data_IF_697401368564
#
_entry.id   IF_697401368564
#
_cell.length_a   1.000
_cell.length_b   1.000
_cell.length_c   1.000
_cell.angle_alpha   90.00
_cell.angle_beta   90.00
_cell.angle_gamma   90.00
#
_symmetry.space_group_name_H-M   'P 1'
#
loop_
_entity.id
_entity.type
_entity.pdbx_description
1 polymer ?
#
# COMPACT_ATOMS: atom_id res chain seq x y z
N UNK A 1 16.33 15.74 -20.07
CA UNK A 1 15.55 16.37 -19.25
C UNK A 1 15.46 15.31 -17.68
N UNK A 2 15.93 15.97 -16.56
CA UNK A 2 16.32 14.89 -15.38
C UNK A 2 14.16 14.70 -14.94
N UNK A 3 14.00 13.37 -15.01
CA UNK A 3 12.30 13.59 -14.50
C UNK A 3 12.24 13.63 -13.53
N UNK A 4 10.80 14.87 -13.45
CA UNK A 4 10.77 15.03 -11.72
C UNK A 4 9.56 14.20 -11.52
N UNK A 5 9.23 14.28 -10.24
CA UNK A 5 8.37 13.48 -9.43
C UNK A 5 7.69 14.78 -8.00
N UNK A 6 7.16 14.97 -8.69
CA UNK A 6 5.96 16.00 -7.75
C UNK A 6 5.41 15.43 -6.97
N UNK A 7 4.43 14.62 -6.95
CA UNK A 7 3.54 13.72 -6.24
C UNK A 7 3.34 12.29 -6.18
N UNK A 8 3.65 11.27 -5.26
CA UNK A 8 3.66 10.32 -5.59
C UNK A 8 2.51 9.46 -4.65
N UNK A 9 1.15 9.35 -5.58
CA UNK A 9 0.27 8.65 -4.68
C UNK A 9 0.22 6.84 -4.43
N UNK A 10 0.29 6.62 -3.44
CA UNK A 10 0.18 4.84 -3.26
C UNK A 10 -0.98 4.44 -2.74
N UNK A 11 -2.08 4.61 -4.33
CA UNK A 11 -3.30 4.19 -4.14
C UNK A 11 -3.55 2.35 -4.04
N UNK A 12 -2.76 1.83 -4.93
CA UNK A 12 -3.03 0.30 -4.98
C UNK A 12 -3.25 -0.55 -3.53
N UNK A 13 -4.01 -0.82 -3.57
CA UNK A 13 -4.73 -1.74 -2.41
C UNK A 13 -5.72 -2.81 -2.79
N UNK A 14 -5.80 -4.11 -2.11
CA UNK A 14 -6.41 -5.10 -2.24
C UNK A 14 -7.20 -5.06 -0.37
N UNK A 15 -8.20 -5.81 -0.53
CA UNK A 15 -8.79 -6.77 0.77
C UNK A 15 -9.08 -7.90 0.37
N UNK A 16 -8.35 -8.86 1.46
CA UNK A 16 -8.76 -9.94 1.43
C UNK A 16 -10.06 -10.12 2.55
N UNK A 17 -10.94 -11.26 1.99
CA UNK A 17 -11.99 -11.08 2.87
C UNK A 17 -12.21 -12.96 3.49
N UNK A 18 -12.21 -12.98 4.35
CA UNK A 18 -12.29 -14.38 5.38
C UNK A 18 -12.55 -14.25 6.74
N UNK A 19 -12.75 -15.62 6.94
CA UNK A 19 -12.47 -16.03 8.67
C UNK A 19 -11.13 -15.84 8.60
N UNK A 20 -10.86 -15.97 9.98
CA UNK A 20 -9.00 -16.14 10.00
C UNK A 20 -8.62 -17.40 9.86
N UNK A 21 -9.47 -18.43 9.97
CA UNK A 21 -9.47 -19.58 10.22
C UNK A 21 -8.95 -20.41 8.41
N UNK A 22 -9.98 -19.32 7.19
CA UNK A 22 -9.95 -19.72 6.47
C UNK A 22 -9.18 -19.09 5.29
N UNK A 23 -8.34 -17.73 5.67
CA UNK A 23 -7.33 -16.76 5.09
C UNK A 23 -6.21 -18.27 5.28
N UNK A 24 -5.72 -17.89 3.95
CA UNK A 24 -3.99 -18.25 3.40
C UNK A 24 -3.32 -17.92 3.72
N UNK A 25 -2.04 -18.21 3.75
CA UNK A 25 -0.63 -17.54 4.12
C UNK A 25 -0.53 -16.87 2.78
N UNK A 26 -1.15 -17.49 1.68
CA UNK A 26 -1.35 -16.78 0.08
C UNK A 26 -1.64 -15.76 -0.05
N UNK A 27 -2.85 -15.64 0.31
CA UNK A 27 -4.04 -14.17 0.99
C UNK A 27 -3.40 -13.41 1.72
N UNK A 28 -2.45 -13.61 3.04
CA UNK A 28 -1.90 -12.84 3.97
C UNK A 28 -0.68 -12.20 2.98
N UNK A 29 0.53 -13.20 2.60
CA UNK A 29 1.32 -12.58 1.55
C UNK A 29 0.88 -11.63 0.31
N UNK A 30 0.06 -12.17 -0.28
CA UNK A 30 -0.59 -11.02 -1.40
C UNK A 30 -1.25 -9.65 -1.06
N UNK A 31 -1.76 -9.93 0.15
CA UNK A 31 -2.14 -8.56 1.10
C UNK A 31 -0.91 -7.62 1.18
N UNK A 32 0.28 -7.93 2.11
CA UNK A 32 1.25 -7.57 2.04
C UNK A 32 2.02 -7.12 0.78
N UNK A 33 2.51 -8.26 0.31
CA UNK A 33 2.71 -7.55 -1.09
C UNK A 33 2.17 -6.34 -1.37
N UNK A 34 1.09 -6.26 -1.52
CA UNK A 34 0.03 -5.05 -2.84
C UNK A 34 0.04 -3.77 -1.39
N UNK A 35 -0.17 -4.03 -0.28
CA UNK A 35 -0.79 -2.81 0.31
C UNK A 35 0.35 -2.20 1.36
N UNK A 36 1.72 -3.13 0.80
CA UNK A 36 3.23 -2.34 2.54
C UNK A 36 4.10 -2.31 1.50
N UNK A 37 4.55 -3.88 0.52
CA UNK A 37 5.69 -3.83 -0.13
C UNK A 37 5.58 -2.99 -1.04
N UNK A 38 4.70 -2.63 -2.32
CA UNK A 38 4.31 -2.32 -2.65
C UNK A 38 4.72 -0.47 -2.82
N UNK A 39 4.48 0.30 -2.08
CA UNK A 39 4.38 1.31 -0.79
C UNK A 39 5.82 1.73 -0.65
N UNK A 40 6.39 0.93 -0.14
CA UNK A 40 8.05 0.75 0.36
C UNK A 40 8.63 0.82 -0.91
N UNK A 41 8.32 0.12 -2.07
CA UNK A 41 9.12 -0.25 -3.67
C UNK A 41 9.23 0.95 -4.23
N UNK A 42 7.99 1.83 -3.81
CA UNK A 42 7.51 3.12 -4.80
C UNK A 42 8.15 4.05 -3.89
N UNK A 43 8.02 4.18 -3.01
CA UNK A 43 9.29 5.47 -1.91
C UNK A 43 10.65 4.98 -2.24
N UNK A 44 11.10 4.04 -1.95
CA UNK A 44 12.47 3.80 -2.36
C UNK A 44 13.02 4.42 -3.74
N UNK A 45 12.13 4.01 -4.71
CA UNK A 45 12.50 4.76 -6.18
C UNK A 45 12.14 5.78 -6.35
N UNK A 46 11.03 6.44 -5.96
CA UNK A 46 10.72 7.76 -6.08
C UNK A 46 11.19 8.71 -5.23
N UNK A 47 11.97 8.48 -4.29
CA UNK A 47 12.18 9.31 -3.19
C UNK A 47 13.81 10.39 -3.72
N UNK A 48 14.66 9.71 -4.46
CA UNK A 48 15.71 10.30 -5.35
C UNK A 48 15.82 11.37 -6.12
N UNK A 49 14.73 11.31 -6.81
CA UNK A 49 13.95 12.54 -7.94
C UNK A 49 13.23 13.24 -7.12
N UNK A 50 12.76 13.00 -6.14
CA UNK A 50 11.72 14.22 -5.45
C UNK A 50 12.65 15.05 -4.51
N UNK A 51 13.85 14.24 -3.89
CA UNK A 51 15.12 15.24 -3.16
C UNK A 51 15.72 15.61 -4.23
N UNK A 52 15.87 15.58 -5.60
CA UNK A 52 16.43 16.08 -6.11
C UNK A 52 16.25 17.12 -7.16
N UNK A 53 15.00 16.94 -6.67
CA UNK A 53 13.85 17.82 -7.54
C UNK A 53 13.54 19.00 -6.18
N UNK A 54 13.93 19.13 -5.10
CA UNK A 54 13.46 19.82 -3.89
C UNK A 54 12.50 19.98 -2.74
N UNK A 55 12.43 18.48 -3.17
CA UNK A 55 10.88 17.78 -2.49
C UNK A 55 9.62 17.83 -2.98
N UNK A 56 8.55 17.11 -2.49
CA UNK A 56 7.72 16.61 -2.85
C UNK A 56 6.70 16.30 -1.90
N UNK A 57 5.63 15.63 -2.89
CA UNK A 57 4.63 14.79 -1.03
C UNK A 57 4.16 13.43 -1.63
N UNK A 58 3.71 12.68 -0.53
CA UNK A 58 3.77 11.45 -0.64
C UNK A 58 2.44 10.86 -0.29
N UNK A 59 1.15 10.74 -0.75
CA UNK A 59 0.11 10.09 -0.15
C UNK A 59 -0.15 8.67 -0.55
N UNK A 60 -1.14 7.99 0.92
CA UNK A 60 -0.91 6.67 1.11
C UNK A 60 -2.54 6.93 1.37
N UNK A 61 -3.05 5.95 -0.06
CA UNK A 61 -4.55 5.66 -0.06
C UNK A 61 -5.04 4.55 1.15
N UNK A 62 -5.87 5.07 2.23
CA UNK A 62 -6.38 3.47 3.35
C UNK A 62 -7.65 3.73 2.85
N UNK A 63 -8.28 2.30 3.36
CA UNK A 63 -10.05 2.06 2.73
C UNK A 63 -9.99 2.20 4.54
N UNK A 64 -11.06 2.55 5.15
CA UNK A 64 -11.54 2.78 6.17
C UNK A 64 -12.47 1.19 6.36
N UNK A 65 -12.15 0.22 7.06
CA UNK A 65 -13.37 -0.97 6.77
C UNK A 65 -13.62 -1.12 8.27
N UNK A 66 -14.26 -0.51 8.82
CA UNK A 66 -14.91 -0.21 10.15
C UNK A 66 -15.99 -1.95 10.17
N UNK A 67 -15.52 -2.67 9.87
CA UNK A 67 -16.92 -4.04 10.10
C UNK A 67 -15.74 -4.34 11.15
N UNK A 68 -16.82 -5.08 12.32
CA UNK A 68 -16.38 -5.95 13.32
C UNK A 68 -16.52 -7.18 13.10
N UNK A 69 -15.97 -8.00 12.92
CA UNK A 69 -15.95 -9.57 12.44
C UNK A 69 -16.85 -10.17 13.20
N UNK A 70 -17.88 -10.32 12.65
CA UNK A 70 -19.16 -11.29 13.79
C UNK A 70 -18.38 -12.67 13.17
N UNK A 71 -17.85 -13.24 14.53
CA UNK A 71 -17.41 -14.74 14.36
C UNK A 71 -18.27 -15.79 14.99
N UNK A 72 -19.52 -15.45 13.76
CA UNK A 72 -20.29 -17.16 14.43
C UNK A 72 -19.83 -18.11 14.84
N UNK A 73 -20.29 -18.62 15.88
CA UNK A 73 -20.17 -20.00 15.95
C UNK A 73 -20.56 -21.31 15.00
#
# INVERSE_FOLDING_TARGET
>A
MKGRIDILINNAGINRRGNLLSLSDEDWDMSFTVNLHSMFHLCRSALPHMIASGGGAIVNTRRNGTSIPRQTT
#
